data_IF_126038889927
#
_entry.id   IF_126038889927
#
_cell.length_a   1.000
_cell.length_b   1.000
_cell.length_c   1.000
_cell.angle_alpha   90.00
_cell.angle_beta   90.00
_cell.angle_gamma   90.00
#
_symmetry.space_group_name_H-M   'P 1'
#
loop_
_entity.id
_entity.type
_entity.pdbx_description
1 polymer ?
#
# COMPACT_ATOMS: atom_id res chain seq x y z
N UNK A 1 31.82 -41.64 -48.03
CA UNK A 1 31.12 -41.05 -47.17
C UNK A 1 31.97 -40.68 -45.68
N UNK A 2 31.05 -39.28 -45.40
CA UNK A 2 31.37 -39.14 -44.12
C UNK A 2 32.95 -38.26 -43.59
N UNK A 3 32.77 -36.97 -43.57
CA UNK A 3 32.20 -36.27 -43.18
C UNK A 3 32.75 -34.74 -43.29
N UNK A 4 32.62 -33.62 -43.57
CA UNK A 4 32.75 -31.98 -43.78
C UNK A 4 32.02 -31.69 -42.33
N UNK A 5 33.23 -31.13 -41.32
CA UNK A 5 32.65 -30.54 -40.14
C UNK A 5 33.28 -28.81 -40.99
N UNK A 6 31.80 -27.99 -41.21
CA UNK A 6 31.56 -27.04 -41.23
C UNK A 6 31.82 -25.77 -39.81
N UNK A 7 32.98 -25.05 -39.46
CA UNK A 7 33.58 -24.44 -38.31
C UNK A 7 32.53 -23.27 -38.51
N UNK A 8 31.12 -23.35 -37.99
CA UNK A 8 30.63 -21.83 -38.37
C UNK A 8 31.30 -20.86 -36.80
N UNK A 9 31.79 -19.77 -37.69
CA UNK A 9 32.21 -18.59 -36.89
C UNK A 9 31.39 -17.65 -36.06
N UNK A 10 31.16 -17.83 -35.27
CA UNK A 10 30.00 -17.00 -34.82
C UNK A 10 30.37 -15.26 -34.56
N UNK A 11 29.70 -14.67 -35.52
CA UNK A 11 30.33 -13.30 -35.09
C UNK A 11 29.46 -12.91 -33.04
N UNK A 12 30.22 -12.84 -32.77
CA UNK A 12 30.23 -12.17 -31.31
C UNK A 12 29.55 -11.07 -31.35
N UNK A 13 28.41 -10.10 -31.05
CA UNK A 13 27.79 -9.03 -31.46
C UNK A 13 27.89 -8.51 -29.35
N UNK A 14 29.22 -7.84 -29.76
CA UNK A 14 29.11 -7.08 -28.39
C UNK A 14 28.39 -5.55 -28.13
N UNK A 15 27.03 -6.11 -27.58
CA UNK A 15 26.40 -5.23 -26.97
C UNK A 15 27.17 -4.48 -25.19
N UNK A 16 27.67 -3.30 -26.13
CA UNK A 16 28.00 -2.22 -25.45
C UNK A 16 26.79 -1.63 -24.62
N UNK A 17 26.97 -2.41 -23.04
CA UNK A 17 26.16 -1.71 -22.12
C UNK A 17 26.42 0.02 -22.01
N UNK A 18 25.88 0.72 -22.88
CA UNK A 18 25.75 2.37 -22.35
C UNK A 18 25.72 2.42 -20.99
N UNK A 19 26.79 2.94 -20.19
CA UNK A 19 26.05 3.27 -18.70
C UNK A 19 25.95 4.58 -19.00
N UNK A 20 24.61 4.99 -19.21
CA UNK A 20 24.10 6.08 -18.81
C UNK A 20 24.64 7.25 -17.79
N UNK A 21 25.31 8.13 -17.97
CA UNK A 21 25.72 9.36 -16.79
C UNK A 21 24.79 9.55 -16.60
N UNK A 22 24.60 10.23 -15.23
CA UNK A 22 23.51 10.70 -14.50
C UNK A 22 23.43 11.75 -15.19
N UNK A 23 22.43 12.34 -15.98
CA UNK A 23 21.78 13.49 -16.55
C UNK A 23 21.02 14.19 -15.19
N UNK A 24 21.81 15.11 -14.62
CA UNK A 24 21.16 16.19 -13.37
C UNK A 24 20.80 17.29 -14.60
N UNK A 25 19.14 17.79 -14.04
CA UNK A 25 18.51 18.77 -14.70
C UNK A 25 18.21 19.60 -12.99
N UNK A 26 18.35 20.80 -13.61
CA UNK A 26 17.83 21.90 -11.97
C UNK A 26 17.23 22.94 -12.13
N UNK A 27 15.35 22.35 -11.31
CA UNK A 27 14.27 23.63 -11.60
C UNK A 27 14.08 24.81 -11.22
N UNK A 28 14.27 25.90 -11.71
CA UNK A 28 14.56 27.27 -11.56
C UNK A 28 14.20 28.26 -11.78
N UNK A 29 12.60 27.70 -11.88
CA UNK A 29 11.46 28.96 -11.83
C UNK A 29 10.22 27.51 -11.25
N UNK A 30 8.70 28.10 -11.04
CA UNK A 30 7.99 27.20 -10.90
C UNK A 30 6.41 27.40 -11.56
N UNK A 31 6.91 27.76 -12.82
CA UNK A 31 6.42 27.71 -13.97
C UNK A 31 5.81 26.08 -14.34
N UNK A 32 4.71 26.08 -15.08
CA UNK A 32 4.08 24.77 -15.08
C UNK A 32 5.12 24.14 -16.47
N UNK A 33 5.68 25.01 -17.66
CA UNK A 33 6.06 24.48 -18.66
C UNK A 33 7.42 25.80 -19.13
N UNK A 34 8.15 25.26 -19.97
CA UNK A 34 9.25 26.39 -20.33
C UNK A 34 10.30 25.63 -19.59
N UNK A 35 11.82 26.63 -20.08
CA UNK A 35 12.73 26.23 -19.82
C UNK A 35 13.08 26.28 -18.07
N UNK A 36 13.81 25.92 -17.28
CA UNK A 36 13.87 25.68 -16.52
C UNK A 36 12.82 25.51 -15.10
N UNK A 37 11.34 24.65 -15.81
CA UNK A 37 10.16 24.22 -14.94
C UNK A 37 10.42 22.51 -14.83
N UNK A 38 10.01 22.20 -13.87
CA UNK A 38 9.94 20.59 -13.48
C UNK A 38 9.71 20.10 -14.70
N UNK A 39 8.65 20.40 -15.36
CA UNK A 39 8.28 19.35 -16.65
C UNK A 39 9.49 19.62 -17.66
N UNK A 40 9.46 20.61 -17.91
CA UNK A 40 11.18 20.77 -18.79
C UNK A 40 12.16 19.98 -18.63
N UNK A 41 12.28 19.58 -17.16
CA UNK A 41 13.65 18.98 -16.65
C UNK A 41 12.89 17.03 -16.59
N UNK A 42 11.92 16.51 -16.18
CA UNK A 42 11.45 15.40 -16.99
C UNK A 42 11.43 15.07 -18.39
N UNK A 43 10.92 16.30 -19.39
CA UNK A 43 10.72 16.05 -20.71
C UNK A 43 12.48 15.73 -20.90
N UNK A 44 13.26 16.01 -20.18
CA UNK A 44 14.61 16.07 -20.61
C UNK A 44 15.52 14.97 -20.77
N UNK A 45 14.89 14.09 -20.05
CA UNK A 45 15.69 12.49 -19.98
C UNK A 45 15.86 13.11 -18.43
N UNK A 46 16.27 13.88 -18.03
CA UNK A 46 17.03 13.88 -16.52
C UNK A 46 16.46 12.59 -15.68
N UNK A 47 17.80 12.09 -14.98
CA UNK A 47 17.61 10.74 -13.94
C UNK A 47 17.75 11.85 -12.55
N UNK A 48 17.87 13.06 -12.09
CA UNK A 48 18.33 13.44 -11.27
C UNK A 48 17.87 14.88 -11.29
N UNK A 49 16.73 15.12 -10.64
CA UNK A 49 16.19 16.73 -10.61
C UNK A 49 16.50 17.51 -9.19
N UNK A 50 16.60 18.45 -9.42
CA UNK A 50 16.81 18.90 -8.36
C UNK A 50 16.15 20.30 -8.51
N UNK A 51 14.99 20.98 -7.27
CA UNK A 51 15.09 22.02 -7.26
C UNK A 51 15.59 23.05 -6.38
N UNK A 52 15.76 24.20 -6.82
CA UNK A 52 16.62 25.01 -6.52
C UNK A 52 15.67 25.55 -5.28
N UNK A 53 16.38 26.08 -3.74
CA UNK A 53 15.80 26.34 -2.60
C UNK A 53 15.11 27.53 -3.19
N UNK A 54 15.30 28.64 -4.17
CA UNK A 54 14.53 29.74 -4.34
C UNK A 54 13.25 29.80 -5.33
N UNK A 55 13.13 27.81 -5.37
CA UNK A 55 11.41 28.11 -6.04
C UNK A 55 11.19 27.50 -5.14
N UNK A 56 9.83 28.14 -4.84
CA UNK A 56 9.00 27.90 -3.07
C UNK A 56 7.72 26.77 -4.03
N UNK A 57 7.06 27.48 -5.17
CA UNK A 57 6.01 26.90 -5.54
C UNK A 57 5.96 26.31 -7.03
N UNK A 58 5.94 25.23 -7.49
CA UNK A 58 5.81 24.93 -9.31
C UNK A 58 4.00 24.81 -8.89
N UNK A 59 3.01 25.57 -10.11
CA UNK A 59 2.05 25.81 -10.23
C UNK A 59 1.82 24.21 -11.70
N UNK A 60 1.02 23.68 -11.39
CA UNK A 60 0.73 22.86 -12.58
C UNK A 60 -0.48 23.40 -13.12
N UNK A 61 -0.12 23.76 -14.51
CA UNK A 61 -1.99 23.53 -15.15
C UNK A 61 -2.52 22.69 -16.37
N UNK A 62 -1.23 21.44 -16.25
CA UNK A 62 -1.09 20.12 -17.14
C UNK A 62 -0.45 18.94 -16.44
N UNK A 63 -0.69 17.74 -16.44
CA UNK A 63 -0.12 16.47 -15.62
C UNK A 63 1.02 16.58 -15.75
N UNK A 64 1.80 16.16 -14.69
CA UNK A 64 3.19 15.73 -14.90
C UNK A 64 4.19 14.25 -15.70
N UNK A 65 4.43 13.63 -16.57
CA UNK A 65 4.70 12.51 -16.56
C UNK A 65 6.78 12.34 -17.08
N UNK A 66 6.55 10.83 -16.65
CA UNK A 66 8.10 10.29 -17.19
C UNK A 66 8.14 9.10 -18.00
N UNK A 67 8.35 9.34 -19.19
CA UNK A 67 8.34 8.12 -20.04
C UNK A 67 9.72 7.69 -20.08
N UNK A 68 10.65 7.85 -19.29
CA UNK A 68 11.82 7.08 -19.61
C UNK A 68 12.30 6.10 -18.68
N UNK A 69 13.11 4.98 -19.33
CA UNK A 69 13.06 4.00 -18.33
C UNK A 69 14.42 4.30 -17.44
N UNK A 70 15.44 5.18 -17.45
CA UNK A 70 16.15 5.03 -16.25
C UNK A 70 15.72 5.73 -14.76
N UNK A 71 16.06 5.25 -13.83
CA UNK A 71 15.58 5.62 -12.71
C UNK A 71 15.91 6.93 -12.40
N UNK A 72 14.67 7.55 -11.44
CA UNK A 72 14.25 8.94 -11.49
C UNK A 72 14.63 9.47 -9.97
N UNK A 73 14.93 10.59 -9.91
CA UNK A 73 15.56 10.92 -8.30
C UNK A 73 14.73 12.60 -8.22
N UNK A 74 13.84 12.64 -7.71
CA UNK A 74 13.36 14.10 -7.58
C UNK A 74 13.48 14.61 -6.34
N UNK A 75 14.47 15.51 -5.94
CA UNK A 75 15.20 16.33 -4.59
C UNK A 75 14.83 17.97 -4.64
N UNK A 76 14.02 18.20 -3.34
CA UNK A 76 12.99 19.49 -3.19
C UNK A 76 14.39 19.28 -1.64
N UNK A 77 14.02 20.73 -1.27
CA UNK A 77 14.26 21.29 0.00
C UNK A 77 12.45 22.18 0.84
N UNK A 78 11.83 21.25 0.28
CA UNK A 78 10.09 21.95 1.03
C UNK A 78 9.46 22.51 0.40
N UNK A 79 9.91 22.76 -1.48
CA UNK A 79 8.96 23.04 -2.40
C UNK A 79 7.20 22.35 -2.08
N UNK A 80 6.67 23.08 -2.35
CA UNK A 80 4.86 22.31 -3.00
C UNK A 80 4.83 22.21 -4.65
N UNK A 81 4.46 21.43 -5.15
CA UNK A 81 4.52 21.12 -6.47
C UNK A 81 2.79 21.06 -6.02
N UNK A 82 2.12 22.21 -6.69
CA UNK A 82 0.76 22.91 -6.72
C UNK A 82 -0.46 22.09 -8.09
N UNK A 83 -1.31 21.18 -7.54
CA UNK A 83 -2.02 20.80 -9.06
C UNK A 83 -3.17 21.00 -8.98
N UNK A 84 -4.09 22.01 -8.23
CA UNK A 84 -5.29 22.76 -8.02
C UNK A 84 -5.61 23.27 -9.19
N UNK A 85 -4.69 23.34 -10.45
CA UNK A 85 -5.63 24.04 -11.37
C UNK A 85 -5.20 22.83 -12.56
N UNK A 86 -5.05 21.89 -12.38
CA UNK A 86 -5.06 20.58 -13.46
C UNK A 86 -6.56 20.69 -13.78
N UNK A 87 -7.33 19.93 -14.84
CA UNK A 87 -8.42 19.67 -15.43
C UNK A 87 -8.94 17.96 -14.13
N UNK A 88 -10.01 18.52 -14.20
CA UNK A 88 -10.66 17.41 -13.55
C UNK A 88 -10.26 15.28 -14.09
N UNK A 89 -9.93 15.11 -12.62
CA UNK A 89 -9.45 13.63 -12.87
C UNK A 89 -7.89 13.34 -13.56
N UNK A 90 -7.21 14.56 -13.48
CA UNK A 90 -6.01 14.25 -13.65
C UNK A 90 -4.56 13.96 -12.35
N UNK A 91 -4.17 13.40 -12.59
CA UNK A 91 -2.97 13.00 -12.15
C UNK A 91 -2.17 13.67 -11.72
N UNK A 92 -0.94 13.94 -10.59
CA UNK A 92 -0.23 14.99 -10.51
C UNK A 92 1.32 15.16 -11.11
N UNK A 93 1.33 13.54 -11.34
CA UNK A 93 2.68 12.99 -11.22
C UNK A 93 2.26 11.62 -11.69
N UNK A 94 2.44 10.72 -13.34
CA UNK A 94 2.54 9.62 -13.58
C UNK A 94 3.60 9.32 -14.26
N UNK A 95 4.18 7.83 -13.80
CA UNK A 95 5.79 7.75 -14.15
C UNK A 95 5.52 6.40 -14.76
N UNK A 96 6.02 6.44 -16.20
CA UNK A 96 5.50 5.28 -17.05
C UNK A 96 6.82 4.95 -17.75
N UNK A 97 7.35 3.39 -16.98
CA UNK A 97 8.21 3.07 -17.57
C UNK A 97 9.29 3.07 -16.69
N UNK A 98 9.68 3.75 -15.59
CA UNK A 98 10.99 3.94 -14.84
C UNK A 98 11.51 3.06 -14.34
N UNK A 99 12.93 3.09 -14.03
CA UNK A 99 13.63 2.31 -13.05
C UNK A 99 13.00 2.77 -12.17
N UNK A 100 14.29 2.44 -10.64
CA UNK A 100 13.78 2.85 -9.48
C UNK A 100 13.91 4.39 -9.15
N UNK A 101 12.73 4.72 -8.62
CA UNK A 101 12.27 5.91 -8.13
C UNK A 101 12.41 6.42 -6.80
N UNK A 102 13.40 8.14 -6.45
CA UNK A 102 13.48 8.35 -5.01
C UNK A 102 12.76 10.13 -5.53
N UNK A 103 11.72 10.08 -4.29
CA UNK A 103 11.36 11.38 -4.09
C UNK A 103 11.37 11.92 -3.02
N UNK A 104 11.90 13.10 -2.68
CA UNK A 104 12.28 13.68 -0.88
C UNK A 104 11.64 15.15 -1.13
N UNK A 105 11.66 15.36 -0.11
CA UNK A 105 11.11 16.92 0.86
C UNK A 105 10.70 17.82 -0.15
N UNK A 106 9.15 17.12 -0.36
CA UNK A 106 8.64 18.12 -1.01
C UNK A 106 6.68 17.39 -1.17
N UNK A 107 6.39 18.56 -0.97
CA UNK A 107 4.75 19.02 -1.07
C UNK A 107 3.76 18.23 -2.28
N UNK A 108 2.73 17.74 -2.29
CA UNK A 108 1.83 17.47 -3.22
C UNK A 108 0.63 17.85 -3.00
N UNK A 109 -0.27 19.02 -3.67
CA UNK A 109 -1.38 19.56 -3.51
C UNK A 109 -2.40 18.56 -4.66
N UNK A 110 -2.84 18.24 -4.74
CA UNK A 110 -3.93 18.35 -6.05
C UNK A 110 -5.11 19.25 -5.63
N UNK A 111 -6.34 18.99 -6.62
CA UNK A 111 -7.32 19.73 -6.79
C UNK A 111 -8.60 19.35 -5.84
N UNK A 112 -8.66 18.48 -4.56
CA UNK A 112 -9.61 17.63 -4.28
C UNK A 112 -10.21 18.77 -3.29
N UNK A 113 -11.60 19.49 -3.03
CA UNK A 113 -11.80 20.23 -1.89
C UNK A 113 -12.70 19.54 -1.18
N UNK A 114 -12.32 19.32 -0.06
CA UNK A 114 -13.48 18.55 0.75
C UNK A 114 -14.07 19.37 1.83
N UNK A 115 -13.79 20.45 1.30
CA UNK A 115 -15.11 21.54 2.14
C UNK A 115 -15.98 21.67 1.07
N UNK A 116 -16.09 21.90 -0.49
CA UNK A 116 -16.90 22.54 -1.03
C UNK A 116 -17.50 21.36 -2.43
N UNK A 117 -16.67 20.04 -2.29
CA UNK A 117 -17.08 18.71 -3.39
C UNK A 117 -17.46 17.63 -2.37
N UNK A 118 -18.54 16.99 -3.24
CA UNK A 118 -19.11 15.88 -2.76
C UNK A 118 -18.01 15.13 -2.36
N UNK A 119 -17.41 14.54 -1.90
CA UNK A 119 -16.20 13.63 -1.37
C UNK A 119 -16.67 12.25 -2.09
N UNK A 120 -17.86 12.44 -2.42
CA UNK A 120 -18.70 10.73 -3.12
C UNK A 120 -18.40 11.44 -4.86
N UNK A 121 -17.64 12.07 -5.38
CA UNK A 121 -17.83 12.95 -6.52
C UNK A 121 -16.61 13.67 -6.64
N UNK A 122 -15.26 13.61 -6.16
CA UNK A 122 -14.15 14.45 -6.23
C UNK A 122 -13.39 14.77 -7.96
N UNK A 123 -13.05 15.46 -8.15
CA UNK A 123 -12.93 16.15 -9.37
C UNK A 123 -11.67 16.32 -9.59
N UNK A 124 -10.74 15.23 -8.77
CA UNK A 124 -9.26 14.90 -9.10
C UNK A 124 -8.83 13.88 -9.41
N UNK A 125 -7.79 13.72 -10.35
CA UNK A 125 -7.25 11.88 -10.54
C UNK A 125 -6.26 11.74 -8.82
N UNK A 126 -5.37 10.67 -9.27
CA UNK A 126 -4.51 10.16 -8.36
C UNK A 126 -3.26 11.60 -7.98
N UNK A 127 -2.66 11.02 -6.74
CA UNK A 127 -1.51 11.88 -6.47
C UNK A 127 -0.31 11.37 -7.51
N UNK A 128 0.17 10.38 -7.20
CA UNK A 128 1.49 9.80 -7.86
C UNK A 128 1.38 8.39 -8.62
N UNK A 129 1.27 8.28 -9.73
CA UNK A 129 1.20 6.73 -10.30
C UNK A 129 2.73 6.24 -10.67
N UNK A 130 2.82 5.19 -10.29
CA UNK A 130 4.15 4.69 -11.25
C UNK A 130 3.40 3.68 -11.79
N UNK A 131 3.92 3.00 -12.94
CA UNK A 131 3.00 2.19 -13.71
C UNK A 131 4.77 1.36 -14.15
N UNK A 132 4.69 0.05 -13.47
CA UNK A 132 5.79 -1.21 -13.79
C UNK A 132 5.80 -1.84 -15.61
N UNK A 133 6.58 -1.48 -16.05
CA UNK A 133 6.59 -2.29 -17.44
C UNK A 133 6.38 -3.67 -17.10
N UNK A 134 5.57 -4.00 -17.81
CA UNK A 134 5.00 -5.78 -17.99
C UNK A 134 6.19 -6.83 -18.66
N UNK A 135 7.52 -6.27 -18.60
CA UNK A 135 8.73 -7.00 -19.24
C UNK A 135 9.53 -6.53 -18.24
N UNK A 136 9.27 -5.96 -16.42
CA UNK A 136 10.74 -5.64 -15.99
C UNK A 136 10.85 -7.05 -15.42
N UNK A 137 12.08 -7.17 -14.74
CA UNK A 137 12.65 -7.96 -13.92
C UNK A 137 13.69 -7.86 -12.90
N UNK A 138 13.71 -8.21 -11.98
CA UNK A 138 14.35 -8.06 -10.97
C UNK A 138 13.74 -7.36 -9.56
N UNK A 139 13.67 -6.18 -9.62
CA UNK A 139 12.90 -5.19 -8.26
C UNK A 139 13.21 -3.82 -8.77
N UNK A 140 11.74 -2.91 -8.67
CA UNK A 140 11.26 -2.17 -9.22
C UNK A 140 11.64 -1.31 -7.29
N UNK A 141 12.05 -0.07 -7.19
CA UNK A 141 12.54 0.42 -5.84
C UNK A 141 11.81 1.74 -5.81
N UNK A 142 10.90 2.17 -5.12
CA UNK A 142 10.13 3.10 -4.76
C UNK A 142 10.82 3.87 -3.33
N UNK A 143 11.12 5.16 -3.42
CA UNK A 143 11.23 5.24 -1.75
C UNK A 143 10.82 6.93 -1.66
N UNK A 144 9.75 7.26 -1.10
CA UNK A 144 9.38 8.69 -0.70
C UNK A 144 9.87 8.73 0.89
N UNK A 145 10.45 9.80 1.12
CA UNK A 145 11.13 10.69 2.12
C UNK A 145 10.87 11.99 2.37
N UNK A 146 10.48 12.43 2.91
CA UNK A 146 9.89 13.00 3.94
C UNK A 146 9.17 14.24 2.73
N UNK A 147 8.22 13.81 2.59
CA UNK A 147 7.21 14.21 1.16
C UNK A 147 5.58 14.51 1.99
N UNK A 148 4.61 15.41 1.77
CA UNK A 148 3.52 15.76 2.41
C UNK A 148 2.87 15.16 1.00
N UNK A 149 1.43 14.66 0.58
CA UNK A 149 0.76 14.05 -0.04
C UNK A 149 -0.27 14.99 0.64
N UNK A 150 -1.06 15.97 -0.39
CA UNK A 150 -2.64 15.95 -0.05
C UNK A 150 -4.04 16.66 -0.94
N UNK A 151 -5.20 15.92 -0.64
CA UNK A 151 -5.97 16.61 -1.36
C UNK A 151 -5.94 16.36 -2.97
N UNK A 152 -6.05 14.89 -3.16
CA UNK A 152 -5.78 14.06 -4.64
C UNK A 152 -7.44 13.39 -4.02
N UNK A 153 -7.84 13.04 -5.26
CA UNK A 153 -8.98 12.03 -5.57
C UNK A 153 -8.56 10.74 -5.53
N UNK A 154 -9.05 9.77 -6.38
CA UNK A 154 -8.38 8.17 -6.00
C UNK A 154 -7.31 7.93 -5.59
N UNK A 155 -6.31 7.32 -5.53
CA UNK A 155 -5.41 6.74 -4.81
C UNK A 155 -4.36 7.79 -4.70
N UNK A 156 -3.87 8.00 -3.24
CA UNK A 156 -2.78 9.11 -2.81
C UNK A 156 -1.40 8.75 -3.94
N UNK A 157 -0.90 7.30 -3.96
CA UNK A 157 0.16 6.60 -4.55
C UNK A 157 -0.05 5.64 -5.07
N UNK A 158 -0.39 5.28 -5.99
CA UNK A 158 -0.40 3.91 -6.55
C UNK A 158 0.67 3.40 -7.74
N UNK A 159 1.66 2.12 -6.86
CA UNK A 159 2.14 1.32 -7.61
C UNK A 159 1.50 0.39 -8.53
N UNK A 160 1.44 0.23 -9.86
CA UNK A 160 0.69 -1.02 -10.93
C UNK A 160 1.57 -1.62 -11.13
N UNK A 161 1.98 -2.82 -10.72
CA UNK A 161 2.37 -4.15 -11.92
C UNK A 161 1.16 -5.10 -12.39
N UNK A 162 0.29 -4.37 -13.00
CA UNK A 162 -0.72 -5.00 -13.69
C UNK A 162 -1.29 -4.85 -14.84
N UNK A 163 -1.41 -5.61 -15.74
CA UNK A 163 -1.90 -5.11 -16.96
C UNK A 163 -3.12 -4.69 -17.42
N UNK A 164 -4.07 -4.31 -16.11
CA UNK A 164 -5.47 -3.63 -16.38
C UNK A 164 -5.10 -2.19 -15.87
N UNK A 165 -4.30 -1.67 -15.05
CA UNK A 165 -4.35 -0.19 -14.64
C UNK A 165 -5.11 -0.04 -14.00
N UNK A 166 -5.89 0.67 -13.71
CA UNK A 166 -6.93 0.96 -12.77
C UNK A 166 -7.87 -0.02 -12.29
N UNK A 167 -7.76 -0.96 -12.90
CA UNK A 167 -9.31 -2.21 -12.55
C UNK A 167 -8.20 -3.54 -12.35
N UNK A 168 -7.31 -2.88 -12.06
CA UNK A 168 -6.57 -4.04 -11.10
C UNK A 168 -7.17 -4.26 -9.62
N UNK A 169 -6.74 -5.53 -8.99
CA UNK A 169 -7.79 -5.60 -8.10
C UNK A 169 -8.87 -5.54 -7.82
N UNK A 170 -10.00 -5.21 -8.76
CA UNK A 170 -11.22 -5.22 -8.36
C UNK A 170 -11.85 -6.76 -8.37
N UNK A 171 -12.32 -6.27 -7.22
CA UNK A 171 -12.56 -7.97 -6.30
C UNK A 171 -11.89 -8.53 -6.00
N UNK A 172 -12.10 -9.54 -4.85
CA UNK A 172 -11.88 -10.94 -3.84
C UNK A 172 -10.93 -11.59 -4.45
N UNK A 173 -9.87 -11.36 -5.63
CA UNK A 173 -8.91 -12.57 -6.67
C UNK A 173 -8.17 -11.84 -7.81
N UNK A 174 -7.21 -10.75 -6.95
CA UNK A 174 -6.03 -10.71 -8.02
C UNK A 174 -6.01 -10.41 -8.92
N UNK A 175 -6.91 -10.11 -10.24
CA UNK A 175 -7.12 -10.52 -11.36
C UNK A 175 -6.26 -9.72 -11.99
N UNK A 176 -4.85 -10.17 -12.68
CA UNK A 176 -4.41 -9.21 -13.44
C UNK A 176 -3.57 -10.43 -13.97
N UNK A 177 -2.44 -9.34 -14.89
CA UNK A 177 -1.19 -10.34 -15.15
C UNK A 177 0.05 -8.86 -14.94
N UNK A 178 1.36 -9.11 -14.38
CA UNK A 178 2.01 -8.48 -13.72
C UNK A 178 3.63 -8.64 -14.29
N UNK A 179 4.51 -8.37 -14.44
CA UNK A 179 5.87 -8.69 -14.45
C UNK A 179 6.15 -9.23 -13.64
N UNK A 180 8.06 -9.69 -14.07
CA UNK A 180 8.44 -11.01 -12.83
C UNK A 180 9.48 -9.96 -12.00
N UNK A 181 9.04 -8.63 -11.99
CA UNK A 181 9.62 -8.01 -11.00
C UNK A 181 8.99 -8.27 -9.52
N UNK A 182 9.62 -7.74 -8.56
CA UNK A 182 9.51 -7.59 -6.95
C UNK A 182 9.30 -6.05 -6.79
N UNK A 183 8.22 -5.74 -6.59
CA UNK A 183 7.99 -4.42 -6.35
C UNK A 183 8.02 -3.86 -4.88
N UNK A 184 9.52 -2.69 -4.37
CA UNK A 184 9.64 -2.52 -3.19
C UNK A 184 9.47 -0.91 -3.11
N UNK A 185 9.06 -0.82 -1.76
CA UNK A 185 8.47 0.57 -1.53
C UNK A 185 8.93 1.29 -0.42
N UNK A 186 9.49 2.27 -0.25
CA UNK A 186 9.63 2.93 1.16
C UNK A 186 9.00 4.20 1.67
N UNK A 187 7.94 4.27 2.29
CA UNK A 187 7.88 5.42 2.89
C UNK A 187 8.60 6.30 4.12
N UNK A 188 9.10 6.98 4.27
CA UNK A 188 9.97 7.50 5.46
C UNK A 188 9.66 8.59 5.86
N UNK A 189 9.46 9.11 6.73
CA UNK A 189 8.90 10.66 7.73
C UNK A 189 7.92 11.30 6.79
N UNK A 190 6.90 10.69 6.46
CA UNK A 190 5.96 11.14 5.24
C UNK A 190 3.98 11.05 5.55
N UNK A 191 3.86 11.76 5.32
CA UNK A 191 2.58 12.22 5.45
C UNK A 191 1.65 11.86 4.03
N UNK A 192 0.49 11.52 3.98
CA UNK A 192 -0.79 11.08 3.30
C UNK A 192 -1.59 11.31 3.65
N UNK A 193 -2.59 12.28 3.65
CA UNK A 193 -3.09 12.92 4.07
C UNK A 193 -5.02 13.51 3.41
N UNK A 194 -5.82 13.02 3.33
CA UNK A 194 -6.88 13.62 2.58
C UNK A 194 -6.73 13.64 1.38
N UNK A 195 -6.68 11.82 1.25
CA UNK A 195 -6.60 11.25 -0.47
C UNK A 195 -7.32 10.19 -0.48
N UNK A 196 -8.03 9.51 -1.43
CA UNK A 196 -8.70 8.49 -1.61
C UNK A 196 -10.12 8.56 -1.75
N UNK A 197 -11.11 9.75 -2.01
CA UNK A 197 -11.80 9.73 -2.01
C UNK A 197 -12.32 9.89 -3.85
N UNK A 198 -13.35 9.59 -4.41
CA UNK A 198 -14.04 9.46 -5.24
C UNK A 198 -14.43 8.64 -5.80
N UNK A 199 -13.92 7.19 -5.44
CA UNK A 199 -14.22 5.45 -5.79
C UNK A 199 -14.05 4.40 -4.67
N UNK A 200 -15.02 3.78 -4.83
CA UNK A 200 -13.97 2.55 -3.56
C UNK A 200 -12.29 2.14 -3.85
N UNK A 201 -12.02 1.81 -3.36
CA UNK A 201 -10.49 1.05 -3.42
C UNK A 201 -9.85 2.42 -3.86
N UNK A 202 -9.90 3.33 -3.25
CA UNK A 202 -8.99 4.40 -3.48
C UNK A 202 -7.96 5.05 -2.26
N UNK A 203 -6.78 4.20 -2.33
CA UNK A 203 -6.21 4.18 -0.92
C UNK A 203 -5.09 5.20 -0.79
N UNK A 204 -5.06 5.38 0.47
CA UNK A 204 -3.70 6.50 0.47
C UNK A 204 -2.60 5.72 -0.66
N UNK A 205 -1.57 4.76 -0.29
CA UNK A 205 -0.86 4.24 -0.97
C UNK A 205 -1.37 2.81 -1.26
N UNK A 206 -1.61 2.35 -2.78
CA UNK A 206 -1.70 1.01 -3.08
C UNK A 206 -0.87 0.50 -3.71
N UNK A 207 -0.45 -0.42 -3.35
CA UNK A 207 0.90 -1.25 -4.31
C UNK A 207 0.26 -2.27 -5.29
N UNK A 208 0.11 -2.95 -6.39
CA UNK A 208 -0.34 -3.79 -6.72
C UNK A 208 0.52 -4.80 -7.52
N UNK A 209 1.15 -6.12 -7.11
CA UNK A 209 1.71 -6.88 -7.98
C UNK A 209 0.87 -7.79 -8.55
N UNK A 210 0.86 -7.99 -9.44
CA UNK A 210 0.11 -9.37 -10.38
C UNK A 210 1.06 -10.27 -11.28
N UNK A 211 2.45 -10.47 -10.84
CA UNK A 211 2.97 -11.29 -11.60
C UNK A 211 3.93 -12.24 -11.23
N UNK A 212 5.07 -12.59 -10.71
CA UNK A 212 6.15 -13.37 -9.95
C UNK A 212 6.99 -12.84 -8.83
N UNK A 213 6.37 -11.35 -8.78
CA UNK A 213 7.77 -10.81 -7.83
C UNK A 213 7.00 -10.26 -6.61
N UNK A 214 8.07 -10.37 -5.49
CA UNK A 214 6.69 -10.08 -4.37
C UNK A 214 7.16 -8.52 -3.96
N UNK A 215 5.99 -8.24 -3.29
CA UNK A 215 5.64 -6.87 -2.72
C UNK A 215 6.80 -6.97 -1.12
N UNK A 216 7.40 -5.95 -1.26
CA UNK A 216 8.54 -5.38 -0.20
C UNK A 216 8.12 -4.11 0.52
N UNK A 217 7.06 -4.09 1.62
CA UNK A 217 6.35 -2.45 1.99
C UNK A 217 7.65 -2.13 3.10
N UNK A 218 7.92 -0.56 3.29
CA UNK A 218 8.25 -0.14 4.61
C UNK A 218 7.67 0.98 4.64
N UNK A 219 7.19 1.32 6.11
CA UNK A 219 6.72 2.60 6.09
C UNK A 219 7.35 2.73 7.44
N UNK A 220 8.03 3.80 8.02
CA UNK A 220 8.85 4.28 8.96
C UNK A 220 8.52 5.39 9.61
N UNK A 221 8.13 6.31 10.49
CA UNK A 221 7.99 6.93 11.15
C UNK A 221 6.90 8.33 10.02
N UNK A 222 6.26 7.36 9.61
CA UNK A 222 5.27 7.76 8.47
C UNK A 222 3.46 8.12 9.02
N UNK A 223 2.66 8.85 8.23
CA UNK A 223 1.41 9.11 8.70
C UNK A 223 0.33 9.11 7.21
N UNK A 224 -0.44 8.21 7.64
CA UNK A 224 -1.89 8.17 6.86
C UNK A 224 -3.19 8.15 7.33
N UNK A 225 -3.53 9.12 7.21
CA UNK A 225 -5.28 9.94 7.84
C UNK A 225 -5.74 10.04 6.11
N UNK A 226 -7.40 10.50 7.30
CA UNK A 226 -8.30 10.77 6.06
C UNK A 226 -8.23 10.34 4.99
N UNK A 227 -7.99 8.93 4.70
CA UNK A 227 -8.27 8.35 3.10
C UNK A 227 -9.57 8.06 3.22
N UNK A 228 -9.85 7.95 1.51
CA UNK A 228 -11.36 7.76 1.62
C UNK A 228 -10.85 5.96 1.57
N UNK A 229 -10.57 5.53 0.86
CA UNK A 229 -10.26 4.09 1.15
C UNK A 229 -9.07 3.60 2.12
N UNK A 230 -8.05 2.53 2.18
CA UNK A 230 -7.60 2.22 2.65
C UNK A 230 -6.25 3.34 3.05
N UNK A 231 -5.72 3.38 4.39
CA UNK A 231 -4.67 4.20 4.59
C UNK A 231 -3.16 3.67 3.78
N UNK A 232 -3.39 2.34 3.46
CA UNK A 232 -2.24 1.71 2.77
C UNK A 232 -2.70 0.10 2.13
N UNK A 233 -2.86 -0.10 1.14
CA UNK A 233 -3.34 -1.60 0.56
C UNK A 233 -2.18 -2.09 -0.24
N UNK A 234 -1.99 -3.70 0.50
CA UNK A 234 -0.84 -4.29 -0.40
C UNK A 234 -1.37 -5.40 -1.03
N UNK A 235 -1.60 -5.66 -2.46
CA UNK A 235 -1.90 -6.56 -3.24
C UNK A 235 -1.18 -7.47 -3.74
N UNK A 236 -1.05 -8.92 -3.66
CA UNK A 236 -0.19 -9.94 -4.41
C UNK A 236 -1.34 -10.73 -5.04
N UNK A 237 -1.52 -10.34 -6.78
CA UNK A 237 -2.23 -11.49 -6.94
C UNK A 237 -1.81 -12.82 -7.14
N UNK A 238 -0.53 -13.23 -7.17
CA UNK A 238 -0.08 -14.46 -7.78
C UNK A 238 0.95 -15.71 -6.96
N UNK A 239 1.86 -15.26 -6.94
CA UNK A 239 3.12 -16.11 -6.42
C UNK A 239 3.84 -16.03 -5.63
N UNK A 240 4.36 -14.27 -5.71
CA UNK A 240 5.28 -13.80 -4.98
C UNK A 240 4.87 -13.30 -3.46
N UNK A 241 5.61 -13.43 -2.34
CA UNK A 241 5.59 -12.98 -1.16
C UNK A 241 5.19 -11.82 -1.21
N UNK A 242 4.39 -11.54 0.20
CA UNK A 242 4.33 -9.86 0.94
C UNK A 242 5.19 -9.80 2.07
N UNK A 243 6.07 -8.86 2.33
CA UNK A 243 6.76 -8.77 3.04
C UNK A 243 6.61 -7.17 3.53
N UNK A 244 5.82 -6.79 4.77
CA UNK A 244 5.71 -5.76 5.70
C UNK A 244 6.84 -5.00 6.40
N UNK A 245 7.36 -4.04 6.69
CA UNK A 245 7.70 -3.79 8.04
C UNK A 245 7.53 -2.33 8.21
N UNK A 246 6.41 -1.94 9.01
CA UNK A 246 5.74 -1.08 9.33
C UNK A 246 6.65 -0.32 11.02
N UNK A 247 6.65 0.67 11.23
CA UNK A 247 7.70 1.16 12.23
C UNK A 247 7.47 2.72 12.68
N UNK A 248 7.01 3.45 13.86
CA UNK A 248 6.45 4.60 14.30
C UNK A 248 5.19 4.96 13.46
N UNK A 249 4.54 4.26 12.65
CA UNK A 249 3.56 4.94 11.43
C UNK A 249 2.21 4.66 12.19
N UNK A 250 0.92 5.68 11.86
CA UNK A 250 0.10 6.26 12.33
C UNK A 250 -1.19 5.76 10.68
N UNK A 251 -1.85 5.12 10.93
CA UNK A 251 -3.09 5.20 10.67
C UNK A 251 -4.56 5.37 11.30
N UNK A 252 -4.96 6.40 10.38
CA UNK A 252 -6.05 7.32 11.65
C UNK A 252 -6.94 7.78 10.64
N UNK A 253 -8.36 7.12 10.18
CA UNK A 253 -9.70 7.62 10.04
C UNK A 253 -9.85 6.98 8.54
N UNK A 254 -9.55 6.68 7.84
CA UNK A 254 -9.34 5.70 6.86
C UNK A 254 -10.32 4.73 6.86
N UNK A 255 -11.11 4.98 5.00
CA UNK A 255 -12.13 3.79 4.73
C UNK A 255 -13.74 4.90 4.84
N UNK A 256 -13.50 6.04 5.17
CA UNK A 256 -14.65 6.74 4.83
C UNK A 256 -15.70 6.76 3.66
N UNK A 257 -15.13 6.69 2.31
CA UNK A 257 -15.30 6.81 1.20
C UNK A 257 -16.83 6.10 1.25
N UNK A 258 -16.67 5.00 1.39
CA UNK A 258 -18.12 4.34 0.76
C UNK A 258 -19.58 4.58 2.02
N UNK A 259 -18.60 4.83 3.24
CA UNK A 259 -19.74 6.00 4.02
C UNK A 259 -20.48 7.22 3.36
N UNK A 260 -20.12 7.32 2.54
CA UNK A 260 -20.86 8.52 2.00
C UNK A 260 -21.54 8.58 1.06
N UNK A 261 -21.15 7.05 0.19
CA UNK A 261 -22.58 6.83 -0.82
C UNK A 261 -23.77 6.76 -0.90
N UNK A 262 -24.71 6.99 -1.12
CA UNK A 262 -26.16 7.19 -1.07
C UNK A 262 -26.44 5.80 -2.05
N UNK A 263 -27.43 4.90 -1.55
CA UNK A 263 -27.44 3.51 -2.30
C UNK A 263 -26.59 3.22 -3.04
N UNK A 264 -25.71 2.63 -2.15
CA UNK A 264 -24.39 1.61 -2.42
C UNK A 264 -24.82 0.12 -2.44
N UNK A 265 -25.72 -0.04 -2.53
CA UNK A 265 -26.37 -1.99 -3.23
C UNK A 265 -26.48 -2.22 -4.50
N UNK A 266 -25.78 -3.28 -4.60
CA UNK A 266 -25.28 -3.68 -6.38
C UNK A 266 -24.29 -2.89 -6.98
N UNK A 267 -23.48 -1.75 -6.68
CA UNK A 267 -22.61 -1.28 -6.58
C UNK A 267 -20.92 -1.26 -5.98
N UNK A 268 -20.16 -0.73 -6.36
CA UNK A 268 -18.39 -1.16 -5.60
C UNK A 268 -18.71 -0.75 -4.23
N UNK A 269 -19.45 -0.32 -3.60
CA UNK A 269 -19.34 0.17 -1.76
C UNK A 269 -20.85 -1.21 -1.22
N UNK A 270 -20.76 -2.21 -1.88
CA UNK A 270 -21.97 -3.25 -1.38
C UNK A 270 -21.42 -4.44 -1.21
N UNK A 271 -20.45 -4.37 -0.10
CA UNK A 271 -20.34 -6.01 0.37
C UNK A 271 -21.43 -6.76 0.97
N UNK A 272 -22.03 -8.00 0.17
CA UNK A 272 -23.28 -8.79 0.11
C UNK A 272 -24.30 -8.40 1.09
N UNK A 273 -25.36 -6.98 0.53
CA UNK A 273 -25.84 -6.05 0.83
C UNK A 273 -25.30 -5.10 2.05
N UNK A 274 -23.90 -5.45 2.79
CA UNK A 274 -23.31 -4.44 3.90
C UNK A 274 -22.67 -3.40 2.92
N UNK A 275 -21.81 -2.37 3.81
CA UNK A 275 -21.30 -1.41 3.42
C UNK A 275 -19.85 -1.60 3.49
N UNK A 276 -19.80 -2.09 2.28
CA UNK A 276 -17.78 -2.18 2.00
C UNK A 276 -17.08 -0.57 2.50
N UNK A 277 -16.54 -0.85 3.78
CA UNK A 277 -15.40 0.34 4.09
C UNK A 277 -14.67 -0.17 4.33
N UNK A 278 -13.17 0.60 4.32
CA UNK A 278 -11.90 0.25 4.28
C UNK A 278 -11.26 0.30 5.48
N UNK A 279 -10.01 0.03 5.84
CA UNK A 279 -9.06 -0.17 6.12
C UNK A 279 -7.58 1.09 6.74
N UNK A 280 -7.57 0.94 8.00
CA UNK A 280 -6.37 1.65 8.34
C UNK A 280 -4.93 1.09 7.75
N UNK A 281 -4.90 -0.09 7.34
CA UNK A 281 -3.68 -0.68 6.98
C UNK A 281 -4.21 -2.35 6.72
N UNK A 282 -4.94 -2.43 5.15
CA UNK A 282 -5.10 -3.38 4.51
C UNK A 282 -3.55 -4.75 4.01
N UNK A 283 -3.79 -5.47 3.74
CA UNK A 283 -2.80 -6.70 2.84
C UNK A 283 -3.45 -7.67 2.53
N UNK A 284 -4.02 -8.04 0.56
CA UNK A 284 -3.99 -9.05 0.62
C UNK A 284 -2.87 -9.82 -0.25
N UNK A 285 -2.75 -10.75 0.19
CA UNK A 285 -2.12 -11.70 -0.54
C UNK A 285 -3.02 -13.20 -1.00
N UNK A 286 -3.30 -13.03 -2.36
CA UNK A 286 -4.29 -13.65 -2.87
C UNK A 286 -3.30 -14.71 -4.02
N UNK A 287 -2.19 -15.23 -3.48
CA UNK A 287 -1.78 -15.90 -4.03
C UNK A 287 -0.85 -17.40 -4.00
N UNK A 288 -0.31 -18.05 -4.29
CA UNK A 288 0.86 -19.41 -3.62
C UNK A 288 1.97 -18.94 -2.92
N UNK A 289 2.05 -17.72 -1.69
CA UNK A 289 3.15 -16.61 -1.83
C UNK A 289 3.17 -16.75 0.11
N UNK A 290 3.29 -15.81 0.68
CA UNK A 290 3.10 -15.89 2.26
C UNK A 290 3.08 -14.13 2.74
N UNK A 291 2.45 -14.27 3.37
CA UNK A 291 2.49 -12.49 4.35
C UNK A 291 2.97 -12.46 5.21
N UNK A 292 3.97 -11.91 5.21
CA UNK A 292 5.17 -11.72 5.97
C UNK A 292 4.90 -10.31 6.73
N UNK A 293 4.55 -10.26 7.85
CA UNK A 293 4.54 -8.91 8.62
C UNK A 293 4.80 -8.36 9.68
N UNK A 294 5.99 -7.17 10.01
CA UNK A 294 5.71 -6.97 11.40
C UNK A 294 5.45 -5.44 11.55
N UNK A 295 4.66 -5.04 12.60
CA UNK A 295 3.88 -4.09 12.95
C UNK A 295 4.82 -3.44 14.53
N UNK A 296 5.30 -2.40 14.42
CA UNK A 296 6.05 -1.85 15.21
C UNK A 296 5.87 -0.44 16.45
N UNK A 297 5.37 -0.02 17.46
CA UNK A 297 5.07 1.10 17.83
C UNK A 297 4.16 1.97 17.30
N UNK A 298 3.72 1.71 16.37
CA UNK A 298 2.41 2.35 15.63
C UNK A 298 0.72 2.39 16.36
N UNK A 299 0.30 3.43 15.70
CA UNK A 299 -1.09 3.20 16.12
C UNK A 299 -2.19 2.77 14.94
N UNK A 300 -3.31 2.44 14.80
CA UNK A 300 -4.55 2.40 13.80
C UNK A 300 -5.62 2.64 14.31
N UNK A 301 -5.75 3.98 14.64
CA UNK A 301 -7.65 4.02 15.08
C UNK A 301 -8.30 4.82 14.34
N UNK A 302 -9.41 4.74 15.05
CA UNK A 302 -10.58 5.80 14.29
C UNK A 302 -10.90 5.30 12.99
N UNK A 303 -10.91 4.12 11.93
CA UNK A 303 -10.87 3.36 10.87
C UNK A 303 -12.03 3.26 10.44
N UNK A 304 -12.81 3.19 9.68
CA UNK A 304 -14.23 3.11 9.10
C UNK A 304 -14.38 1.61 9.00
N UNK A 305 -13.75 0.54 8.70
CA UNK A 305 -13.65 -0.77 9.44
C UNK A 305 -12.20 -0.92 10.43
N UNK A 306 -11.69 -2.13 10.08
CA UNK A 306 -10.40 -2.87 10.87
C UNK A 306 -9.27 -1.64 10.89
N UNK A 307 -8.53 -1.72 11.82
CA UNK A 307 -7.08 -1.42 12.33
C UNK A 307 -6.19 -1.68 11.48
N UNK A 308 -5.70 -3.05 11.45
CA UNK A 308 -5.23 -3.45 10.42
C UNK A 308 -5.73 -5.02 9.81
N UNK A 309 -6.16 -5.37 8.32
CA UNK A 309 -6.40 -6.18 8.24
C UNK A 309 -5.35 -7.60 7.03
N UNK A 310 -5.30 -8.72 7.59
CA UNK A 310 -4.21 -8.85 6.74
C UNK A 310 -4.52 -10.65 6.43
N UNK A 311 -4.94 -10.77 5.01
CA UNK A 311 -5.45 -11.46 4.65
C UNK A 311 -4.25 -12.64 3.73
N UNK A 312 -4.33 -13.85 3.60
CA UNK A 312 -3.62 -14.78 3.05
C UNK A 312 -4.40 -16.03 2.41
N UNK A 313 -4.61 -15.27 1.39
CA UNK A 313 -6.35 -16.28 1.06
C UNK A 313 -5.93 -17.88 -0.16
N UNK A 314 -4.89 -17.45 -0.32
CA UNK A 314 -4.22 -19.05 -0.88
C UNK A 314 -3.31 -20.02 -0.76
N UNK A 315 -2.47 -20.43 -1.12
CA UNK A 315 -1.41 -21.60 -0.17
C UNK A 315 -0.56 -20.81 0.14
N UNK A 316 -0.22 -20.27 1.64
CA UNK A 316 1.62 -19.74 1.98
C UNK A 316 1.47 -19.75 3.30
N UNK A 317 2.05 -19.03 3.94
CA UNK A 317 1.87 -18.82 5.90
C UNK A 317 1.51 -17.45 5.93
N UNK A 318 0.30 -16.72 6.51
CA UNK A 318 0.41 -15.84 7.47
C UNK A 318 1.36 -15.84 8.82
N UNK A 319 2.18 -15.02 8.79
CA UNK A 319 3.22 -14.41 9.94
C UNK A 319 3.53 -13.33 9.99
N UNK A 320 2.47 -13.05 11.61
CA UNK A 320 2.68 -11.14 11.75
C UNK A 320 3.15 -11.44 13.71
N UNK A 321 3.95 -10.31 13.23
CA UNK A 321 4.99 -10.01 14.74
C UNK A 321 4.38 -8.27 14.63
N UNK A 322 3.19 -8.36 15.95
CA UNK A 322 2.70 -6.61 16.37
C UNK A 322 3.71 -6.59 17.88
N UNK A 323 4.18 -5.27 18.11
CA UNK A 323 4.93 -5.12 19.07
C UNK A 323 4.30 -3.42 19.05
N UNK A 324 4.18 -3.67 20.17
CA UNK A 324 3.68 -1.72 21.40
C UNK A 324 2.78 -1.37 20.39
N UNK A 325 1.86 -1.64 19.90
CA UNK A 325 1.07 -1.02 18.71
C UNK A 325 -0.59 -0.93 19.55
N UNK A 326 -1.18 0.26 19.47
CA UNK A 326 -2.14 0.39 19.79
C UNK A 326 -3.50 0.66 18.60
N UNK A 327 -4.65 0.01 18.55
CA UNK A 327 -5.54 0.29 18.25
C UNK A 327 -7.02 0.21 19.18
N UNK A 328 -7.79 1.75 18.84
CA UNK A 328 -9.18 2.28 19.69
C UNK A 328 -9.82 2.81 18.10
N UNK A 329 -11.03 2.50 18.77
CA UNK A 329 -12.34 3.62 17.85
C UNK A 329 -12.21 3.07 16.65
N UNK A 330 -12.32 2.08 16.26
CA UNK A 330 -12.05 1.29 14.55
C UNK A 330 -13.35 0.90 14.55
N UNK A 331 -14.07 0.30 13.75
CA UNK A 331 -15.88 0.27 13.30
C UNK A 331 -15.62 -1.05 14.07
N UNK A 332 -14.74 -2.00 13.23
CA UNK A 332 -14.65 -3.53 13.93
C UNK A 332 -13.04 -3.97 14.44
N UNK A 333 -12.75 -4.74 14.02
CA UNK A 333 -11.05 -4.97 14.76
C UNK A 333 -10.44 -4.21 14.97
N UNK A 334 -9.53 -4.48 15.81
CA UNK A 334 -8.29 -3.57 15.94
C UNK A 334 -7.30 -4.11 15.05
N UNK A 335 -7.20 -5.70 15.04
CA UNK A 335 -6.35 -6.25 13.92
C UNK A 335 -7.21 -7.44 13.87
N UNK A 336 -7.65 -8.29 13.01
CA UNK A 336 -7.96 -8.76 11.91
C UNK A 336 -6.68 -9.60 10.98
N UNK A 337 -6.91 -10.96 11.21
CA UNK A 337 -5.49 -11.95 10.06
C UNK A 337 -5.78 -13.33 9.76
N UNK A 338 -6.31 -13.47 8.71
CA UNK A 338 -6.93 -14.83 7.98
C UNK A 338 -6.22 -15.68 7.35
N UNK A 339 -5.94 -16.41 7.25
CA UNK A 339 -4.83 -17.61 6.35
C UNK A 339 -6.11 -18.56 6.02
N UNK A 340 -6.62 -18.34 4.97
CA UNK A 340 -7.56 -18.84 3.97
C UNK A 340 -7.41 -20.50 3.79
N UNK A 341 -6.00 -20.14 2.87
CA UNK A 341 -5.52 -21.13 2.01
C UNK A 341 -4.83 -22.36 3.11
N UNK A 342 -4.00 -23.18 2.13
CA UNK A 342 -3.48 -24.22 3.18
C UNK A 342 -2.42 -23.56 3.73
N UNK A 343 -2.10 -23.21 4.62
CA UNK A 343 -0.40 -22.84 5.41
C UNK A 343 -0.73 -22.78 6.94
N UNK A 344 0.14 -22.01 7.20
CA UNK A 344 0.29 -21.79 8.79
C UNK A 344 -0.10 -20.37 9.47
N UNK A 345 -1.34 -20.03 9.90
CA UNK A 345 -1.38 -18.73 10.69
C UNK A 345 -0.21 -19.03 12.01
N UNK A 346 0.94 -17.87 11.88
CA UNK A 346 1.90 -17.28 13.18
C UNK A 346 1.60 -16.14 13.69
N UNK A 347 1.26 -16.11 14.89
CA UNK A 347 1.01 -14.58 15.19
C UNK A 347 1.38 -14.66 16.52
N UNK A 348 2.04 -13.17 16.73
CA UNK A 348 2.85 -12.62 17.72
C UNK A 348 2.75 -11.32 18.50
N UNK A 349 1.77 -10.96 19.47
CA UNK A 349 1.02 -10.23 20.30
C UNK A 349 1.98 -9.68 21.21
N UNK A 350 2.36 -8.32 20.85
CA UNK A 350 3.33 -7.67 22.11
C UNK A 350 3.09 -7.16 22.39
N UNK A 351 2.49 -6.21 24.17
CA UNK A 351 2.44 -5.06 24.38
C UNK A 351 1.32 -4.57 23.34
N UNK A 352 0.52 -5.26 23.29
CA UNK A 352 -0.56 -4.76 22.50
C UNK A 352 -1.26 -3.83 23.51
N UNK A 353 -2.23 -2.77 23.08
CA UNK A 353 -3.65 -1.88 23.78
C UNK A 353 -4.37 -1.99 22.90
N UNK A 354 -5.74 -2.56 22.57
CA UNK A 354 -6.82 -2.28 22.64
C UNK A 354 -8.22 -1.65 23.24
N UNK A 355 -8.54 -0.96 23.16
CA UNK A 355 -9.96 -0.48 23.34
C UNK A 355 -10.94 0.46 22.76
N UNK A 356 -12.14 0.02 22.84
CA UNK A 356 -13.60 0.48 22.46
C UNK A 356 -13.52 0.81 21.08
N UNK A 357 -13.55 -0.36 20.01
CA UNK A 357 -13.74 -0.19 18.61
C UNK A 357 -15.33 -0.17 18.31
N UNK A 358 -15.67 0.65 18.87
CA UNK A 358 -17.01 1.19 18.21
C UNK A 358 -18.22 0.43 18.38
N UNK A 359 -18.28 -0.97 19.66
CA UNK A 359 -19.04 -1.85 19.55
C UNK A 359 -18.89 -2.98 17.96
N UNK A 360 -17.98 -3.26 17.56
CA UNK A 360 -17.41 -4.50 17.29
C UNK A 360 -17.53 -5.65 18.39
N UNK A 361 -18.13 -6.87 17.88
CA UNK A 361 -18.04 -7.67 18.96
C UNK A 361 -16.31 -8.50 19.28
N UNK A 362 -15.73 -8.22 18.25
CA UNK A 362 -14.10 -8.67 18.82
C UNK A 362 -13.04 -7.61 18.55
N UNK A 363 -12.13 -7.52 19.60
CA UNK A 363 -10.86 -6.82 19.60
C UNK A 363 -10.13 -7.15 19.09
N UNK A 364 -9.81 -8.40 18.55
CA UNK A 364 -8.70 -9.02 17.88
C UNK A 364 -9.50 -9.92 17.01
N UNK A 365 -9.31 -10.54 15.93
CA UNK A 365 -9.77 -11.87 14.98
C UNK A 365 -8.38 -12.28 14.70
N UNK A 366 -8.22 -13.87 14.79
CA UNK A 366 -7.12 -14.29 14.11
C UNK A 366 -7.88 -15.88 14.10
N UNK A 367 -7.98 -16.18 12.74
CA UNK A 367 -8.45 -17.08 11.74
C UNK A 367 -7.68 -17.93 10.97
N UNK A 368 -7.79 -19.34 10.98
CA UNK A 368 -7.16 -20.04 9.48
C UNK A 368 -8.42 -21.26 9.43
N UNK A 369 -8.71 -21.12 8.39
CA UNK A 369 -9.24 -22.17 7.37
C UNK A 369 -9.49 -23.27 6.79
N UNK A 370 -8.25 -23.89 5.89
CA UNK A 370 -7.95 -24.58 5.33
C UNK A 370 -6.83 -25.39 6.35
N UNK A 371 -5.66 -26.16 5.38
CA UNK A 371 -5.16 -26.94 5.68
C UNK A 371 -3.71 -26.37 6.84
N UNK A 372 -3.74 -25.99 7.95
CA UNK A 372 -2.77 -25.48 8.86
C UNK A 372 -2.71 -25.93 9.83
N UNK A 373 -1.92 -24.89 10.82
CA UNK A 373 -2.36 -25.25 11.72
C UNK A 373 -1.62 -23.27 12.36
N UNK A 374 -2.64 -22.81 13.72
CA UNK A 374 -2.37 -21.75 14.51
C UNK A 374 -0.95 -21.74 15.73
N UNK A 375 -0.52 -20.80 15.32
CA UNK A 375 0.49 -20.72 16.63
C UNK A 375 0.26 -19.24 16.98
N UNK A 376 -0.78 -19.00 18.21
CA UNK A 376 -0.55 -17.48 18.83
C UNK A 376 -0.09 -17.12 19.91
N UNK A 377 0.90 -16.15 20.22
CA UNK A 377 1.64 -15.56 21.51
C UNK A 377 1.21 -14.42 21.45
N UNK A 378 0.94 -14.25 22.84
CA UNK A 378 0.24 -13.03 23.50
C UNK A 378 0.69 -12.40 24.74
N UNK A 379 1.66 -11.39 24.67
CA UNK A 379 2.57 -11.28 25.78
C UNK A 379 2.20 -9.62 26.38
N UNK A 380 2.28 -9.39 27.90
CA UNK A 380 2.09 -7.60 27.88
C UNK A 380 0.96 -6.83 27.78
N UNK A 381 0.10 -7.27 26.99
CA UNK A 381 -1.16 -7.12 26.38
C UNK A 381 -2.08 -6.28 26.95
N UNK A 382 -2.81 -5.86 26.88
CA UNK A 382 -4.06 -5.04 27.30
C UNK A 382 -5.28 -4.87 26.46
N UNK A 383 -6.15 -5.45 26.60
CA UNK A 383 -7.64 -5.91 25.80
C UNK A 383 -8.46 -5.34 26.52
N UNK A 384 -8.93 -4.33 25.99
CA UNK A 384 -10.31 -4.10 27.33
C UNK A 384 -11.59 -3.26 26.38
N UNK A 385 -13.14 -3.49 27.04
CA UNK A 385 -13.94 -2.42 26.30
C UNK A 385 -14.39 -2.71 24.76
N UNK A 386 -14.33 -3.90 24.43
CA UNK A 386 -15.19 -4.65 23.45
C UNK A 386 -16.43 -5.14 24.23
N UNK A 387 -17.37 -5.50 23.15
CA UNK A 387 -18.42 -6.06 23.72
C UNK A 387 -18.93 -7.57 24.03
N UNK A 388 -17.99 -8.86 23.79
CA UNK A 388 -17.98 -9.92 24.24
C UNK A 388 -16.57 -10.58 23.85
N UNK A 389 -16.16 -10.50 23.17
CA UNK A 389 -14.88 -11.38 22.39
C UNK A 389 -13.83 -10.82 22.25
N UNK A 390 -13.09 -9.92 22.90
CA UNK A 390 -11.48 -8.67 22.75
C UNK A 390 -10.34 -9.80 21.95
N UNK A 391 -10.40 -11.26 22.18
CA UNK A 391 -9.36 -11.45 21.63
C UNK A 391 -10.16 -13.20 20.90
N UNK A 392 -10.37 -13.11 19.98
CA UNK A 392 -10.90 -14.73 19.04
C UNK A 392 -9.79 -15.00 18.09
N UNK A 393 -9.91 -16.44 18.33
CA UNK A 393 -8.70 -17.18 17.50
C UNK A 393 -9.31 -18.70 17.14
N UNK A 394 -9.29 -18.67 15.77
CA UNK A 394 -10.09 -19.84 15.51
C UNK A 394 -8.89 -21.11 14.24
N UNK A 395 -9.32 -22.28 14.66
CA UNK A 395 -8.64 -23.16 14.50
C UNK A 395 -9.98 -24.21 13.60
N UNK A 396 -10.22 -23.54 12.50
CA UNK A 396 -11.43 -24.44 11.51
C UNK A 396 -11.29 -25.69 11.12
N UNK A 397 -10.30 -25.81 10.78
CA UNK A 397 -9.51 -27.14 10.10
C UNK A 397 -9.56 -28.30 10.76
N UNK A 398 -8.90 -29.39 10.79
CA UNK A 398 -8.33 -30.91 10.98
C UNK A 398 -7.07 -30.49 11.96
N UNK A 399 -6.69 -29.39 11.60
CA UNK A 399 -4.80 -28.84 12.15
C UNK A 399 -4.99 -28.52 13.76
N UNK A 400 -3.84 -28.22 14.52
CA UNK A 400 -4.07 -28.23 15.50
C UNK A 400 -3.58 -26.61 15.99
N UNK A 401 -4.24 -25.87 16.68
CA UNK A 401 -4.03 -24.13 17.07
C UNK A 401 -3.97 -24.87 18.86
N UNK A 402 -2.86 -23.37 19.00
CA UNK A 402 -2.30 -23.16 20.01
C UNK A 402 -1.87 -21.38 20.79
N UNK A 403 -2.53 -21.38 21.80
CA UNK A 403 -2.23 -20.27 22.22
C UNK A 403 -1.92 -19.96 23.67
N UNK A 404 -0.66 -19.37 23.19
CA UNK A 404 0.11 -18.98 24.71
C UNK A 404 -0.08 -17.47 25.36
N UNK A 405 -0.81 -17.20 26.27
CA UNK A 405 -0.96 -15.70 27.13
C UNK A 405 0.11 -15.70 28.08
N UNK A 406 0.63 -14.62 28.15
CA UNK A 406 1.59 -14.06 29.46
C UNK A 406 1.75 -12.78 29.76
N UNK A 407 1.06 -12.49 31.34
CA UNK A 407 1.44 -11.07 31.48
C UNK A 407 0.10 -9.88 31.32
N UNK A 408 -0.77 -10.35 31.04
CA UNK A 408 -1.72 -9.69 29.56
C UNK A 408 -3.11 -9.58 30.88
N UNK A 409 -3.92 -8.84 30.75
CA UNK A 409 -5.08 -8.28 30.80
C UNK A 409 -5.88 -8.56 29.75
N UNK A 410 -6.89 -9.58 29.60
CA UNK A 410 -7.84 -9.62 28.39
C UNK A 410 -9.25 -9.27 29.07
N UNK A 411 -10.39 -8.87 27.78
CA UNK A 411 -11.94 -8.47 28.72
C UNK A 411 -12.48 -9.50 28.17
N UNK A 412 -12.40 -10.76 27.44
CA UNK A 412 -13.02 -11.61 26.56
C UNK A 412 -12.07 -12.49 25.52
N UNK A 413 -12.33 -14.02 25.69
CA UNK A 413 -11.61 -14.68 24.71
C UNK A 413 -12.72 -15.95 24.50
N UNK A 414 -12.61 -15.77 23.25
CA UNK A 414 -13.35 -16.99 22.11
C UNK A 414 -12.19 -17.71 21.45
N UNK A 415 -12.15 -19.11 21.70
CA UNK A 415 -11.27 -20.05 21.22
C UNK A 415 -11.93 -21.02 20.72
N UNK A 416 -12.33 -21.30 19.54
CA UNK A 416 -12.53 -22.73 18.37
C UNK A 416 -11.10 -23.50 18.07
N UNK A 417 -10.91 -24.94 18.76
CA UNK A 417 -10.25 -25.85 18.28
C UNK A 417 -8.93 -25.30 18.81
N UNK A 418 -8.61 -24.45 19.79
CA UNK A 418 -7.69 -23.85 20.19
C UNK A 418 -7.22 -24.77 21.80
N UNK A 419 -5.78 -24.99 21.85
CA UNK A 419 -5.42 -25.61 23.28
C UNK A 419 -4.30 -24.49 23.97
N UNK A 420 -5.23 -23.59 24.66
CA UNK A 420 -4.39 -22.56 25.41
C UNK A 420 -3.04 -22.93 26.98
N UNK A 421 -2.26 -22.41 26.47
CA UNK A 421 -0.38 -22.99 27.24
C UNK A 421 -0.12 -22.22 27.91
#
# INVERSE_FOLDING_TARGET
MKSVNLFAIGLGILISANTASASIAIVSNGNDNGAGSLRAALESGANVIRINPKVQMINLTQPLSYENPYKLHIVGKGQTINAMALEPNADILSINGAGDLLISNLKFIGSYDTVNQNPALPVSGKGIEINVPANATGSVNVEFKNIFLTKVGHHGIHISDCSFGDDCGGGSGGGGNGSAASVKVKIINSEINNVGFGRADADGVRVDERGLGNIYFTAKDSTFTNVGADGVELDEGNQGDVISNVSGSLFIRNGEYCNLVENFAGGPCDDDGDRDVDDGFDIDEAGDGNLISRVTNSQVNNNFDEGLDFDEEDNGNLKSIVVDTVGFGNQDEAFKMSEEGNGHLNVRLKKISTFDNNGSKEGIELEEADAGNVDVQVSKSLMIGGDDELLKIEQEDAGKGKVKISNSTLGGLDLKNIEQK
#
